data_IF_703386232995
#
_entry.id   IF_703386232995
#
_cell.length_a   1.000
_cell.length_b   1.000
_cell.length_c   1.000
_cell.angle_alpha   90.00
_cell.angle_beta   90.00
_cell.angle_gamma   90.00
#
_symmetry.space_group_name_H-M   'P 1'
#
loop_
_entity.id
_entity.type
_entity.pdbx_description
1 polymer ?
#
# COMPACT_ATOMS: atom_id res chain seq x y z
N UNK A 1 10.32 17.28 8.72
CA UNK A 1 9.23 18.09 7.90
C UNK A 1 8.23 17.62 8.00
N UNK A 2 7.48 18.06 7.25
CA UNK A 2 5.77 17.89 7.44
C UNK A 2 5.47 16.81 6.70
N UNK A 3 5.30 15.66 6.69
CA UNK A 3 4.75 15.02 6.10
C UNK A 3 3.29 14.84 5.55
N UNK A 4 2.25 15.45 5.87
CA UNK A 4 1.53 15.92 5.46
C UNK A 4 1.76 16.38 3.93
N UNK A 5 2.12 17.38 4.12
CA UNK A 5 2.93 18.76 3.19
C UNK A 5 3.55 17.98 2.00
N UNK A 6 4.48 16.81 2.31
CA UNK A 6 5.20 16.78 1.74
C UNK A 6 4.39 15.56 0.77
N UNK A 7 3.70 14.60 1.24
CA UNK A 7 2.63 13.95 0.66
C UNK A 7 2.17 14.04 -0.15
N UNK A 8 1.33 15.54 -0.12
CA UNK A 8 0.18 16.26 -0.74
C UNK A 8 0.83 17.36 -1.92
N UNK A 9 1.80 17.69 -2.13
CA UNK A 9 2.95 18.25 -2.83
C UNK A 9 3.59 17.06 -3.75
N UNK A 10 3.73 16.09 -3.35
CA UNK A 10 4.28 14.72 -4.52
C UNK A 10 3.38 14.17 -4.82
N UNK A 11 2.18 13.62 -4.28
CA UNK A 11 1.50 12.97 -5.04
C UNK A 11 0.07 13.58 -6.38
N UNK A 12 0.34 14.99 -5.91
CA UNK A 12 -0.27 15.94 -6.90
C UNK A 12 -1.79 15.21 -7.52
N UNK A 13 -2.25 15.51 -6.69
CA UNK A 13 -3.58 15.29 -6.53
C UNK A 13 -4.46 15.71 -7.56
N UNK A 14 -5.66 15.06 -8.24
CA UNK A 14 -6.77 15.85 -9.29
C UNK A 14 -7.77 16.78 -8.39
N UNK A 15 -8.41 17.69 -8.72
CA UNK A 15 -9.26 18.57 -8.12
C UNK A 15 -10.30 17.77 -7.17
N UNK A 16 -10.54 16.86 -7.43
CA UNK A 16 -11.85 15.54 -6.81
C UNK A 16 -11.14 14.85 -6.26
N UNK A 17 -10.05 14.69 -6.27
CA UNK A 17 -9.28 13.09 -5.77
C UNK A 17 -8.96 13.73 -4.55
N UNK A 18 -9.41 12.85 -2.91
CA UNK A 18 -9.20 13.32 -1.30
C UNK A 18 -7.93 12.16 -1.03
N UNK A 19 -6.57 12.35 -0.31
CA UNK A 19 -6.55 12.02 0.38
C UNK A 19 -7.25 11.06 1.57
N UNK A 20 -6.94 9.44 1.74
CA UNK A 20 -7.76 8.84 2.63
C UNK A 20 -6.87 8.19 3.64
N UNK A 21 -5.75 7.44 3.36
CA UNK A 21 -5.05 6.69 4.56
C UNK A 21 -3.77 6.97 3.56
N UNK A 22 -2.52 7.05 4.62
CA UNK A 22 -1.49 7.51 4.53
C UNK A 22 -0.45 6.52 5.45
N UNK A 23 0.84 6.28 4.68
CA UNK A 23 2.07 5.56 5.15
C UNK A 23 2.76 6.23 5.36
N UNK A 24 3.51 6.68 6.27
CA UNK A 24 5.20 7.34 5.65
C UNK A 24 5.52 7.22 7.17
N UNK A 25 6.88 6.51 6.36
CA UNK A 25 8.51 5.90 7.21
C UNK A 25 9.50 6.96 6.71
N UNK A 26 9.65 7.41 5.37
CA UNK A 26 10.24 8.36 4.89
C UNK A 26 10.17 9.32 3.59
N UNK A 27 10.91 10.04 2.99
CA UNK A 27 10.47 10.93 1.69
C UNK A 27 10.30 10.43 0.60
N UNK A 28 11.24 9.00 0.52
CA UNK A 28 11.73 8.03 -0.54
C UNK A 28 10.79 6.41 -0.16
N UNK A 29 9.94 6.54 1.18
CA UNK A 29 9.24 5.21 1.42
C UNK A 29 7.94 6.18 2.15
N UNK A 30 6.96 5.79 1.11
CA UNK A 30 5.43 6.54 1.67
C UNK A 30 4.26 5.51 0.67
N UNK A 31 3.69 5.65 1.60
CA UNK A 31 1.85 5.06 0.23
C UNK A 31 0.54 6.28 0.76
N UNK A 32 0.29 6.96 -0.30
CA UNK A 32 -1.12 7.54 0.15
C UNK A 32 -2.08 6.67 -0.44
N UNK A 33 -3.54 6.23 -0.08
CA UNK A 33 -4.40 6.13 -0.88
C UNK A 33 -4.97 7.17 -0.96
N UNK A 34 -6.07 7.17 -1.81
CA UNK A 34 -6.60 8.08 -2.22
C UNK A 34 -8.29 7.58 -2.58
N UNK A 35 -9.28 8.72 -3.13
CA UNK A 35 -10.39 8.08 -3.74
C UNK A 35 -10.54 7.68 -5.20
N UNK A 36 -9.16 7.60 -5.91
CA UNK A 36 -8.86 7.44 -7.12
C UNK A 36 -7.82 6.04 -7.17
N UNK A 37 -6.59 6.35 -6.58
CA UNK A 37 -5.73 5.80 -7.01
C UNK A 37 -4.39 5.04 -5.52
N UNK A 38 -3.72 4.55 -5.19
CA UNK A 38 -3.03 4.57 -4.64
C UNK A 38 -1.36 5.40 -5.22
N UNK A 39 -1.28 6.43 -4.32
CA UNK A 39 0.72 6.54 -5.05
C UNK A 39 1.36 6.13 -3.60
N UNK A 40 2.84 5.80 -4.61
CA UNK A 40 4.01 5.38 -4.19
C UNK A 40 5.12 6.09 -3.99
N UNK A 41 6.07 6.58 -2.82
CA UNK A 41 7.18 6.76 -3.06
C UNK A 41 8.28 6.04 -2.85
N UNK A 42 9.14 5.75 -3.85
CA UNK A 42 9.75 4.69 -3.51
C UNK A 42 11.44 5.00 -4.00
N UNK A 43 12.63 4.85 -3.67
CA UNK A 43 13.37 4.61 -4.03
C UNK A 43 13.85 5.16 -5.71
N UNK A 44 12.72 4.47 -6.36
CA UNK A 44 13.26 4.52 -8.19
C UNK A 44 12.00 5.39 -8.51
N UNK A 45 11.85 6.01 -7.47
CA UNK A 45 10.58 7.52 -7.60
C UNK A 45 9.32 7.02 -7.34
N UNK A 46 8.15 8.10 -8.04
CA UNK A 46 6.76 7.49 -7.71
C UNK A 46 6.07 6.68 -8.76
N UNK A 47 5.18 5.85 -7.87
CA UNK A 47 4.83 5.20 -8.60
C UNK A 47 3.05 5.42 -8.45
N UNK A 48 1.93 5.40 -9.03
CA UNK A 48 1.08 5.87 -8.93
C UNK A 48 0.17 4.57 -9.92
N UNK A 49 -0.61 4.18 -8.97
CA UNK A 49 -1.39 2.68 -9.40
C UNK A 49 -3.18 3.19 -9.05
N UNK A 50 -3.54 2.80 -10.32
CA UNK A 50 -5.19 3.58 -10.20
C UNK A 50 -5.97 2.56 -9.82
N UNK A 51 -6.94 2.50 -9.13
CA UNK A 51 -7.83 1.62 -8.90
C UNK A 51 -8.64 0.53 -10.17
N UNK A 52 -8.72 0.81 -11.48
CA UNK A 52 -8.65 0.35 -12.56
C UNK A 52 -7.75 -0.61 -12.65
N UNK A 53 -6.58 -0.31 -12.19
CA UNK A 53 -5.38 -1.76 -12.38
C UNK A 53 -5.25 -2.33 -11.11
N UNK A 54 -5.80 -1.71 -10.41
CA UNK A 54 -5.44 -2.93 -8.83
C UNK A 54 -6.70 -4.21 -8.89
N UNK A 55 -6.11 -5.11 -9.74
CA UNK A 55 -6.42 -6.55 -9.19
C UNK A 55 -6.87 -7.12 -8.11
N UNK A 56 -5.97 -6.97 -7.04
CA UNK A 56 -5.83 -7.60 -5.63
C UNK A 56 -4.79 -6.84 -4.71
N UNK A 57 -4.94 -7.19 -3.19
CA UNK A 57 -4.16 -7.05 -2.17
C UNK A 57 -3.70 -7.84 -1.42
N UNK A 58 -2.52 -8.39 -1.63
CA UNK A 58 -2.36 -9.37 -0.49
C UNK A 58 -0.75 -9.29 -0.24
N UNK A 59 -0.29 -10.54 0.73
CA UNK A 59 0.62 -10.64 1.51
C UNK A 59 0.74 -11.94 0.96
N UNK A 60 2.67 -11.81 0.92
CA UNK A 60 3.28 -12.88 0.54
C UNK A 60 3.27 -13.95 1.42
N UNK A 61 2.68 -14.90 0.97
CA UNK A 61 3.16 -16.11 1.49
C UNK A 61 3.79 -16.90 2.05
N UNK A 62 4.90 -16.71 1.00
CA UNK A 62 6.22 -16.92 1.47
C UNK A 62 6.92 -16.41 2.68
N UNK A 63 6.97 -15.15 2.48
CA UNK A 63 6.75 -14.38 3.63
C UNK A 63 6.44 -14.96 4.78
N UNK A 64 4.86 -14.58 4.97
CA UNK A 64 4.09 -15.16 6.22
C UNK A 64 4.43 -17.02 6.79
N UNK A 65 4.96 -17.68 5.57
CA UNK A 65 5.17 -19.01 6.00
C UNK A 65 6.87 -19.05 6.48
N UNK A 66 7.71 -18.97 6.21
CA UNK A 66 8.80 -18.25 6.60
C UNK A 66 8.52 -17.63 8.19
N UNK A 67 8.02 -16.78 8.49
CA UNK A 67 7.47 -16.16 9.81
C UNK A 67 7.24 -17.32 10.85
N UNK A 68 6.43 -17.78 10.06
CA UNK A 68 5.12 -18.82 11.25
C UNK A 68 6.62 -20.03 11.92
N UNK A 69 7.44 -20.42 10.59
CA UNK A 69 8.53 -21.44 10.74
C UNK A 69 9.42 -21.21 11.69
N UNK A 70 9.60 -19.97 11.56
CA UNK A 70 10.68 -19.71 12.86
C UNK A 70 10.23 -19.22 14.65
N UNK A 71 8.78 -20.16 14.66
CA UNK A 71 8.50 -20.06 15.82
C UNK A 71 7.96 -18.36 16.77
N UNK A 72 8.92 -17.64 16.25
CA UNK A 72 8.46 -16.17 16.74
C UNK A 72 7.44 -15.52 15.85
N UNK A 73 7.51 -15.64 14.59
CA UNK A 73 6.09 -15.26 13.53
C UNK A 73 4.97 -15.09 14.15
N UNK A 74 4.26 -14.24 14.38
CA UNK A 74 2.84 -13.51 14.96
C UNK A 74 2.20 -12.76 13.93
N UNK A 75 1.50 -13.34 13.59
CA UNK A 75 0.12 -12.37 12.46
C UNK A 75 0.71 -10.90 12.13
N UNK A 76 1.14 -10.45 13.64
CA UNK A 76 1.52 -8.91 14.04
C UNK A 76 2.81 -8.46 12.95
N UNK A 77 3.53 -9.15 13.33
CA UNK A 77 5.18 -9.21 12.29
C UNK A 77 4.92 -8.24 11.08
N UNK A 78 3.73 -8.93 10.03
CA UNK A 78 3.90 -8.80 8.50
C UNK A 78 3.69 -6.93 8.34
N UNK A 79 4.18 -6.90 7.74
CA UNK A 79 4.84 -5.32 7.51
C UNK A 79 5.25 -5.27 5.52
N UNK A 80 4.80 -6.38 5.03
CA UNK A 80 4.95 -6.29 3.60
C UNK A 80 3.79 -6.75 2.87
N UNK A 81 2.80 -5.35 1.99
CA UNK A 81 1.99 -5.63 1.21
C UNK A 81 2.11 -5.89 -0.14
N UNK A 82 1.12 -6.29 -1.50
CA UNK A 82 2.15 -6.91 -2.35
C UNK A 82 0.29 -6.11 -3.08
N UNK A 83 0.33 -5.74 -4.21
CA UNK A 83 -0.48 -4.84 -4.77
C UNK A 83 -0.06 -5.60 -6.49
N UNK A 84 -1.23 -6.56 -6.89
CA UNK A 84 -1.59 -7.24 -7.71
C UNK A 84 -2.32 -6.60 -8.95
N UNK A 85 -1.40 -6.57 -9.88
CA UNK A 85 -1.78 -5.23 -11.33
C UNK A 85 -2.28 -6.16 -12.01
N UNK A 86 -3.35 -5.48 -12.64
CA UNK A 86 -4.17 -6.25 -13.78
C UNK A 86 -3.28 -6.69 -15.08
N UNK A 87 -2.40 -5.63 -15.42
CA UNK A 87 -1.70 -5.59 -16.84
C UNK A 87 -0.09 -5.03 -16.38
N UNK A 88 0.20 -5.08 -15.31
CA UNK A 88 1.49 -4.87 -15.01
C UNK A 88 2.25 -5.95 -14.00
N UNK A 89 3.33 -5.72 -13.70
CA UNK A 89 3.92 -6.27 -12.63
C UNK A 89 3.64 -6.58 -11.01
N UNK A 90 3.57 -7.28 -10.32
CA UNK A 90 3.24 -6.83 -8.96
C UNK A 90 3.83 -6.12 -8.05
N UNK A 91 3.85 -5.11 -7.29
CA UNK A 91 4.61 -4.05 -6.87
C UNK A 91 4.11 -4.35 -4.94
N UNK A 92 5.33 -4.34 -4.51
CA UNK A 92 5.15 -4.81 -3.09
C UNK A 92 5.66 -2.99 -2.07
N UNK A 93 5.09 -3.06 -1.16
CA UNK A 93 5.00 -2.04 -0.24
C UNK A 93 5.29 -2.50 0.99
N UNK A 94 6.87 -2.01 2.13
CA UNK A 94 6.52 -2.60 3.34
C UNK A 94 5.97 -1.12 3.59
N UNK A 95 5.60 -1.09 5.29
CA UNK A 95 4.98 -0.79 5.70
C UNK A 95 5.20 -1.17 7.53
N UNK A 96 4.24 -0.26 8.23
CA UNK A 96 4.25 -0.36 9.99
C UNK A 96 3.30 -1.87 9.87
N UNK A 97 4.17 -2.89 10.48
CA UNK A 97 3.46 -4.01 11.07
C UNK A 97 2.50 -3.90 11.92
N UNK A 98 1.50 -5.08 11.92
CA UNK A 98 0.68 -5.11 13.71
C UNK A 98 -0.77 -4.03 12.65
N UNK A 99 -1.54 -3.47 13.42
CA UNK A 99 -2.33 -2.72 13.20
C UNK A 99 -2.55 -1.76 11.84
N UNK A 100 -1.47 -1.32 11.91
CA UNK A 100 -1.30 0.18 10.39
C UNK A 100 -1.53 -0.89 9.55
N UNK A 101 -0.55 -1.55 9.56
CA UNK A 101 -0.49 -3.26 8.24
C UNK A 101 -1.99 -3.36 8.14
N UNK A 102 -2.35 -4.06 8.70
CA UNK A 102 -3.97 -4.49 8.67
C UNK A 102 -5.16 -3.83 8.39
N UNK A 103 -5.31 -2.19 8.77
CA UNK A 103 -5.97 -1.38 8.51
C UNK A 103 -5.86 -1.24 6.62
N UNK A 104 -4.38 -0.78 6.33
CA UNK A 104 -4.11 -0.61 4.97
C UNK A 104 -4.56 -1.88 4.28
N UNK A 105 -3.93 -2.73 4.51
CA UNK A 105 -4.81 -4.22 3.72
C UNK A 105 -5.69 -3.89 3.74
N UNK A 106 -6.52 -4.07 4.86
CA UNK A 106 -8.32 -4.58 4.71
C UNK A 106 -8.92 -3.27 3.57
N UNK A 107 -8.69 -2.02 4.12
CA UNK A 107 -8.57 -1.21 2.62
C UNK A 107 -8.58 -1.31 1.48
N UNK A 108 -7.46 -1.76 0.88
CA UNK A 108 -7.04 -2.53 -0.22
C UNK A 108 -7.83 -3.52 -1.17
N UNK A 109 -7.82 -4.13 -0.09
CA UNK A 109 -8.69 -5.92 -0.22
C UNK A 109 -9.91 -4.93 -0.58
N UNK A 110 -10.32 -4.66 0.30
CA UNK A 110 -12.31 -3.90 -0.61
C UNK A 110 -12.27 -2.98 -1.28
N UNK A 111 -11.34 -2.08 -1.52
CA UNK A 111 -11.23 -1.25 -2.81
C UNK A 111 -11.35 -2.26 -3.74
N UNK A 112 -10.44 -3.72 -4.13
CA UNK A 112 -10.30 -4.45 -5.36
C UNK A 112 -11.36 -5.16 -5.40
N UNK A 113 -12.10 -5.55 -4.25
CA UNK A 113 -13.37 -6.24 -3.95
C UNK A 113 -14.83 -5.33 -5.38
N UNK A 114 -14.60 -3.98 -4.80
CA UNK A 114 -15.71 -2.98 -5.05
C UNK A 114 -15.42 -2.76 -6.39
N UNK A 115 -14.60 -2.90 -6.93
CA UNK A 115 -14.28 -2.21 -8.34
C UNK A 115 -14.25 -3.48 -9.36
N UNK A 116 -14.61 -4.97 -8.94
CA UNK A 116 -14.84 -5.92 -9.60
C UNK A 116 -16.28 -6.25 -10.25
N UNK A 117 -17.52 -5.85 -9.81
CA UNK A 117 -18.67 -5.48 -9.94
C UNK A 117 -18.42 -4.00 -10.82
#
# INVERSE_FOLDING_TARGET
>A
MDARAHLLERAVLKADELPVIAHFEGPDHWALVTTERIVLGREAGLLSVPWSELENATTDTAHIQAAFASGAGNKLSLSRLRLQRRNAEDVEIEVEAGKAFFGLWNALKTIALLRKE
#
